data_IF_278254152279
#
_entry.id   IF_278254152279
#
_cell.length_a   1.000
_cell.length_b   1.000
_cell.length_c   1.000
_cell.angle_alpha   90.00
_cell.angle_beta   90.00
_cell.angle_gamma   90.00
#
_symmetry.space_group_name_H-M   'P 1'
#
loop_
_entity.id
_entity.type
_entity.pdbx_description
1 polymer ?
#
# COMPACT_ATOMS: atom_id res chain seq x y z
N UNK A 1 13.64 -1.85 9.11
CA UNK A 1 14.76 -2.68 8.23
C UNK A 1 14.35 -3.22 7.26
N UNK A 2 12.73 -3.91 6.95
CA UNK A 2 12.44 -4.23 5.75
C UNK A 2 12.52 -3.21 4.16
N UNK A 3 12.24 -1.92 4.35
CA UNK A 3 12.48 -1.09 3.36
C UNK A 3 13.93 -1.36 2.41
N UNK A 4 14.71 -1.59 3.28
CA UNK A 4 16.21 -2.03 2.75
C UNK A 4 16.25 -3.44 1.17
N UNK A 5 14.96 -4.37 1.93
CA UNK A 5 15.11 -5.79 1.08
C UNK A 5 14.20 -5.38 -0.03
N UNK A 6 13.18 -4.75 0.14
CA UNK A 6 12.35 -4.61 -1.05
C UNK A 6 13.30 -3.82 -1.99
N UNK A 7 14.25 -2.28 -1.65
CA UNK A 7 15.30 -2.08 -2.54
C UNK A 7 15.53 -2.73 -3.04
N UNK A 8 16.74 -4.29 -3.17
CA UNK A 8 17.27 -4.85 -3.58
C UNK A 8 16.53 -5.50 -4.41
N UNK A 9 15.38 -5.87 -4.47
CA UNK A 9 14.56 -6.81 -5.15
C UNK A 9 14.29 -6.12 -6.16
N UNK A 10 13.80 -4.54 -6.39
CA UNK A 10 13.69 -3.69 -6.96
C UNK A 10 14.94 -3.58 -8.19
N UNK A 11 16.23 -3.55 -7.10
CA UNK A 11 17.26 -3.43 -8.05
C UNK A 11 17.51 -4.47 -9.01
N UNK A 12 17.11 -5.76 -8.88
CA UNK A 12 17.33 -6.57 -9.22
C UNK A 12 16.52 -7.12 -10.55
N UNK A 13 15.55 -6.24 -10.79
CA UNK A 13 14.47 -6.11 -11.23
C UNK A 13 14.78 -5.39 -12.66
N UNK A 14 15.37 -4.38 -11.93
CA UNK A 14 15.15 -3.31 -12.76
C UNK A 14 16.95 -3.52 -14.38
N UNK A 15 17.68 -4.53 -13.21
CA UNK A 15 18.76 -4.92 -14.38
C UNK A 15 18.62 -5.80 -15.55
N UNK A 16 17.26 -7.02 -14.64
CA UNK A 16 17.07 -7.98 -15.78
C UNK A 16 15.26 -7.62 -15.90
N UNK A 17 14.94 -7.98 -17.14
CA UNK A 17 13.59 -7.86 -17.50
C UNK A 17 12.86 -9.34 -17.00
N UNK A 18 13.55 -10.38 -17.08
CA UNK A 18 12.45 -11.56 -16.89
C UNK A 18 13.63 -12.61 -15.92
N UNK A 19 12.80 -12.79 -14.65
CA UNK A 19 13.51 -13.33 -13.51
C UNK A 19 12.42 -14.65 -13.60
N UNK A 20 12.82 -15.38 -13.15
CA UNK A 20 11.99 -16.71 -12.09
C UNK A 20 11.82 -16.46 -10.43
N UNK A 21 11.25 -16.80 -9.87
CA UNK A 21 11.38 -17.03 -8.13
C UNK A 21 12.73 -17.05 -7.60
N UNK A 22 13.60 -18.68 -8.44
CA UNK A 22 14.94 -18.72 -7.67
C UNK A 22 15.74 -17.82 -7.88
N UNK A 23 15.52 -17.45 -9.46
CA UNK A 23 16.63 -16.12 -9.61
C UNK A 23 16.58 -15.17 -8.78
N UNK A 24 15.46 -15.10 -8.72
CA UNK A 24 15.18 -13.21 -7.93
C UNK A 24 15.57 -13.92 -6.34
N UNK A 25 15.78 -15.17 -5.94
CA UNK A 25 16.19 -15.39 -4.52
C UNK A 25 17.63 -15.57 -4.75
N UNK A 26 18.48 -16.08 -5.38
CA UNK A 26 19.72 -16.10 -5.54
C UNK A 26 20.37 -14.88 -5.92
N UNK A 27 19.79 -14.09 -6.43
CA UNK A 27 20.52 -12.37 -6.89
C UNK A 27 20.19 -11.44 -5.75
N UNK A 28 19.03 -11.62 -5.19
CA UNK A 28 18.98 -10.62 -3.86
C UNK A 28 18.99 -11.12 -2.64
N UNK A 29 19.76 -12.27 -2.75
CA UNK A 29 20.48 -13.01 -1.48
C UNK A 29 19.05 -13.35 -0.50
N UNK A 30 18.03 -13.11 -0.62
CA UNK A 30 16.96 -13.45 0.45
C UNK A 30 16.24 -14.40 0.66
N UNK A 31 15.68 -14.59 1.64
CA UNK A 31 15.01 -15.88 2.18
C UNK A 31 13.56 -15.98 1.00
N UNK A 32 13.39 -17.55 0.24
CA UNK A 32 12.72 -17.46 -0.22
C UNK A 32 10.69 -17.18 -0.19
N UNK A 33 10.76 -17.09 1.19
CA UNK A 33 9.60 -16.41 1.30
C UNK A 33 9.80 -14.99 1.86
N UNK A 34 10.76 -14.11 2.27
CA UNK A 34 10.79 -12.67 2.01
C UNK A 34 10.16 -12.14 0.68
N UNK A 35 11.28 -12.80 -0.30
CA UNK A 35 10.97 -12.50 -1.60
C UNK A 35 9.44 -12.75 -1.80
N UNK A 36 9.15 -14.16 -1.67
CA UNK A 36 7.92 -14.28 -2.05
C UNK A 36 6.45 -13.19 -1.67
N UNK A 37 6.98 -12.77 0.15
CA UNK A 37 6.18 -11.71 0.36
C UNK A 37 5.81 -10.54 -0.36
N UNK A 38 7.30 -10.19 -0.67
CA UNK A 38 7.51 -9.05 -1.53
C UNK A 38 7.23 -8.82 -2.42
N UNK A 39 7.21 -9.91 -3.17
CA UNK A 39 6.70 -9.90 -4.80
C UNK A 39 4.92 -9.78 -4.87
N UNK A 40 4.62 -10.62 -3.70
CA UNK A 40 2.88 -10.37 -3.72
C UNK A 40 2.38 -8.98 -3.65
N UNK A 41 3.23 -7.57 -2.62
CA UNK A 41 3.06 -6.47 -2.41
C UNK A 41 3.03 -5.77 -3.37
N UNK A 42 4.38 -6.26 -4.69
CA UNK A 42 4.84 -5.44 -5.61
C UNK A 42 3.99 -5.73 -6.75
N UNK A 43 3.37 -6.58 -6.70
CA UNK A 43 2.48 -7.43 -7.91
C UNK A 43 1.09 -6.38 -7.13
N UNK A 44 0.33 -6.72 -6.58
CA UNK A 44 -0.66 -5.69 -5.62
C UNK A 44 -0.99 -4.07 -5.91
N UNK A 45 0.42 -4.10 -6.05
CA UNK A 45 0.70 -2.06 -6.46
C UNK A 45 0.58 -2.45 -8.18
N UNK A 46 1.26 -2.91 -8.71
CA UNK A 46 1.24 -2.91 -9.85
C UNK A 46 2.60 -2.68 -10.62
N UNK A 47 4.08 -2.67 -9.60
CA UNK A 47 4.97 -2.15 -9.86
C UNK A 47 5.81 -3.49 -11.25
N UNK A 48 4.91 -4.87 -10.74
CA UNK A 48 5.77 -6.06 -11.23
C UNK A 48 4.61 -6.97 -11.63
N UNK A 49 4.38 -7.48 -13.11
CA UNK A 49 3.76 -8.54 -13.58
C UNK A 49 4.12 -9.82 -13.64
N UNK A 50 3.45 -10.58 -13.77
CA UNK A 50 3.95 -12.32 -13.52
C UNK A 50 3.13 -12.67 -14.94
N UNK A 51 3.68 -13.87 -15.29
CA UNK A 51 3.24 -14.57 -17.08
C UNK A 51 4.21 -15.87 -16.09
N UNK A 52 3.25 -16.94 -16.78
CA UNK A 52 3.39 -18.45 -16.84
C UNK A 52 4.17 -18.38 -18.04
N UNK A 53 5.59 -19.01 -17.54
CA UNK A 53 6.22 -19.69 -18.82
C UNK A 53 5.63 -20.53 -20.06
N UNK A 54 5.76 -20.38 -21.51
CA UNK A 54 5.59 -21.83 -22.06
C UNK A 54 6.26 -22.36 -22.16
N UNK A 55 6.38 -23.34 -20.69
CA UNK A 55 6.51 -24.63 -21.25
C UNK A 55 6.15 -25.76 -20.62
N UNK A 56 5.88 -27.12 -21.03
CA UNK A 56 4.68 -27.79 -21.67
C UNK A 56 3.96 -29.28 -20.41
N UNK A 57 4.43 -30.05 -19.67
CA UNK A 57 3.67 -31.00 -19.52
C UNK A 57 4.19 -30.75 -17.85
N UNK A 58 4.96 -30.21 -17.33
CA UNK A 58 5.64 -29.62 -16.20
C UNK A 58 4.63 -28.72 -15.03
N UNK A 59 4.95 -28.41 -14.00
CA UNK A 59 4.46 -27.12 -13.66
C UNK A 59 4.87 -25.94 -14.20
N UNK A 60 4.25 -24.78 -13.80
CA UNK A 60 4.40 -24.00 -14.77
C UNK A 60 5.28 -23.07 -14.15
N UNK A 61 6.29 -22.52 -14.89
CA UNK A 61 7.04 -21.77 -14.03
C UNK A 61 6.57 -20.38 -14.34
N UNK A 62 6.91 -19.54 -12.96
CA UNK A 62 6.33 -18.15 -13.36
C UNK A 62 7.81 -17.25 -13.51
N UNK A 63 7.66 -16.20 -14.18
CA UNK A 63 8.60 -15.51 -14.42
C UNK A 63 7.48 -14.01 -14.34
N UNK A 64 8.87 -13.19 -13.21
CA UNK A 64 8.46 -11.62 -12.85
C UNK A 64 9.41 -10.84 -14.08
N UNK A 65 8.23 -9.62 -14.17
CA UNK A 65 8.56 -8.91 -15.14
C UNK A 65 8.43 -7.46 -14.32
N UNK A 66 9.30 -5.98 -14.55
CA UNK A 66 8.75 -4.46 -14.16
C UNK A 66 7.87 -4.54 -15.12
N UNK A 67 7.05 -4.31 -14.66
CA UNK A 67 6.12 -3.16 -15.11
C UNK A 67 6.60 -1.73 -15.46
N UNK A 68 7.09 -1.32 -16.93
CA UNK A 68 7.08 0.21 -17.49
C UNK A 68 6.11 0.75 -17.70
N UNK A 69 5.71 1.25 -16.67
CA UNK A 69 4.78 2.47 -16.29
C UNK A 69 5.67 3.76 -16.67
N UNK A 70 5.23 4.75 -17.32
CA UNK A 70 5.52 6.10 -17.09
C UNK A 70 5.03 6.20 -15.65
N UNK A 71 5.56 6.77 -14.61
CA UNK A 71 5.09 7.50 -13.44
C UNK A 71 4.25 8.55 -14.13
N UNK A 72 2.52 8.75 -14.66
CA UNK A 72 1.83 9.72 -14.33
C UNK A 72 1.35 8.65 -12.97
N UNK A 73 2.03 9.94 -12.24
CA UNK A 73 1.66 9.33 -10.62
C UNK A 73 0.21 10.67 -11.05
N UNK A 74 -0.92 9.97 -10.68
CA UNK A 74 -2.23 9.95 -10.62
C UNK A 74 -1.93 11.49 -9.17
N UNK A 75 -2.15 12.62 -9.94
CA UNK A 75 -1.95 13.49 -8.76
C UNK A 75 -3.79 13.27 -7.57
N UNK A 76 -3.30 13.11 -6.69
CA UNK A 76 -4.07 12.64 -5.44
C UNK A 76 -5.01 14.17 -5.18
N UNK A 77 -6.39 14.21 -5.79
CA UNK A 77 -7.05 15.53 -5.31
C UNK A 77 -7.02 15.45 -3.92
N UNK A 78 -6.05 16.51 -3.26
CA UNK A 78 -6.10 16.40 -2.16
C UNK A 78 -6.77 17.23 -1.65
N UNK A 79 -8.13 17.17 -1.29
CA UNK A 79 -9.38 18.34 -0.54
C UNK A 79 -8.81 18.89 0.92
N UNK A 80 -8.15 19.77 0.91
CA UNK A 80 -8.42 20.61 2.02
C UNK A 80 -9.82 21.01 2.38
N UNK A 81 -10.20 20.27 3.74
CA UNK A 81 -11.50 21.16 4.57
C UNK A 81 -11.03 21.38 5.36
N UNK A 82 -11.61 22.66 5.62
CA UNK A 82 -11.25 23.55 6.58
C UNK A 82 -12.53 23.41 7.74
N UNK A 83 -11.90 22.42 8.69
CA UNK A 83 -12.84 22.48 9.84
C UNK A 83 -12.95 24.20 10.85
N UNK A 84 -14.10 24.89 10.89
CA UNK A 84 -14.55 25.62 12.32
C UNK A 84 -14.26 24.76 13.62
N UNK A 85 -13.45 25.26 14.34
CA UNK A 85 -13.15 24.41 15.72
C UNK A 85 -14.00 23.33 16.00
N UNK A 86 -13.43 22.33 16.33
CA UNK A 86 -14.53 21.34 16.66
C UNK A 86 -14.73 21.37 18.55
N UNK A 87 -16.32 21.89 18.16
CA UNK A 87 -16.89 22.79 19.72
C UNK A 87 -17.20 21.88 20.81
N UNK A 88 -17.12 20.30 20.31
CA UNK A 88 -17.18 19.15 21.19
C UNK A 88 -16.47 18.19 20.89
N UNK A 89 -15.40 17.42 21.48
CA UNK A 89 -15.07 16.09 21.44
C UNK A 89 -15.86 15.55 22.29
N UNK A 90 -16.82 14.89 21.75
CA UNK A 90 -17.60 13.43 22.76
C UNK A 90 -16.68 12.58 22.74
N UNK A 91 -16.09 12.10 23.95
CA UNK A 91 -15.24 10.93 24.39
C UNK A 91 -16.22 9.61 24.62
N UNK A 92 -16.04 8.88 23.42
CA UNK A 92 -16.73 7.25 23.83
C UNK A 92 -16.17 6.56 24.25
N UNK A 93 -16.39 6.65 25.91
CA UNK A 93 -16.08 5.73 26.63
C UNK A 93 -17.15 4.22 26.47
N UNK A 94 -16.65 3.36 26.35
CA UNK A 94 -17.50 1.63 26.40
C UNK A 94 -19.14 1.68 27.35
N UNK A 95 -19.94 2.23 26.34
CA UNK A 95 -21.17 1.88 26.81
C UNK A 95 -22.35 3.11 26.89
N UNK A 96 -22.76 3.60 25.76
CA UNK A 96 -23.66 4.46 26.10
C UNK A 96 -23.84 5.71 24.63
N UNK A 97 -25.12 5.96 24.85
CA UNK A 97 -25.58 7.15 23.94
C UNK A 97 -25.46 8.49 24.63
N UNK A 98 -24.90 9.70 23.51
CA UNK A 98 -24.60 11.09 24.32
C UNK A 98 -25.75 11.01 24.32
N UNK A 99 -25.87 11.70 26.21
CA UNK A 99 -26.81 12.58 26.39
C UNK A 99 -26.78 14.07 26.13
N UNK A 100 -27.28 14.98 25.20
CA UNK A 100 -27.50 16.67 25.41
C UNK A 100 -27.91 16.67 27.00
N UNK A 101 -26.46 17.35 27.49
CA UNK A 101 -27.32 18.33 28.80
C UNK A 101 -27.73 18.93 28.58
N UNK A 102 -29.18 19.19 28.66
CA UNK A 102 -30.11 20.23 28.49
C UNK A 102 -29.91 21.43 29.76
N UNK A 103 -29.67 22.16 29.82
CA UNK A 103 -29.28 23.78 30.43
C UNK A 103 -28.31 24.10 30.48
N UNK A 104 -28.07 25.13 30.19
CA UNK A 104 -28.09 26.71 30.42
C UNK A 104 -28.09 27.57 29.53
N UNK A 105 -29.20 28.55 29.59
CA UNK A 105 -29.31 29.50 28.55
C UNK A 105 -28.51 30.78 28.61
N UNK A 106 -27.61 31.43 27.95
CA UNK A 106 -26.96 32.72 27.84
C UNK A 106 -27.65 33.26 26.71
N UNK A 107 -29.04 34.20 26.72
CA UNK A 107 -29.59 35.05 26.05
C UNK A 107 -28.65 36.16 25.24
N UNK A 108 -28.67 36.25 23.77
CA UNK A 108 -27.62 37.55 23.13
C UNK A 108 -28.51 37.55 21.56
N UNK A 109 -29.43 38.56 22.19
CA UNK A 109 -29.98 39.57 20.83
C UNK A 109 -28.92 39.61 19.88
N UNK A 110 -29.06 39.79 18.31
CA UNK A 110 -27.87 39.95 17.56
C UNK A 110 -29.24 41.09 17.05
N UNK A 111 -28.52 42.04 17.08
CA UNK A 111 -29.44 43.91 15.88
C UNK A 111 -29.37 43.11 14.35
#
# INVERSE_FOLDING_TARGET
MLWNEVTKLIEVLKDEKDLSLSQLVEKSGLGCQTVHSHLKHLLETGFVWQEAAKHGVCRPTMVYHRFKQRTEVAEANVVRLKFQKLKHASRFEKGGWCKELRGNRASEKYP
#
